data_IF_914470755744
#
_entry.id   IF_914470755744
#
_cell.length_a   1.000
_cell.length_b   1.000
_cell.length_c   1.000
_cell.angle_alpha   90.00
_cell.angle_beta   90.00
_cell.angle_gamma   90.00
#
_symmetry.space_group_name_H-M   'P 1'
#
loop_
_entity.id
_entity.type
_entity.pdbx_description
1 polymer ?
#
# COMPACT_ATOMS: atom_id res chain seq x y z
N UNK A 1 2.50 12.06 23.95
CA UNK A 1 3.75 11.33 23.88
C UNK A 1 3.12 9.53 23.03
N UNK A 2 2.54 8.69 23.28
CA UNK A 2 2.05 7.61 22.84
C UNK A 2 2.12 8.16 21.02
N UNK A 3 1.35 8.90 20.27
CA UNK A 3 0.92 9.01 19.16
C UNK A 3 1.98 9.54 18.34
N UNK A 4 2.93 10.22 19.03
CA UNK A 4 4.61 10.45 18.91
C UNK A 4 5.89 9.49 18.40
N UNK A 5 5.10 8.32 19.53
CA UNK A 5 6.23 7.56 19.91
C UNK A 5 6.32 6.59 18.25
N UNK A 6 4.42 6.07 18.52
CA UNK A 6 4.00 4.96 16.77
C UNK A 6 4.48 5.89 15.70
N UNK A 7 4.42 7.45 15.63
CA UNK A 7 5.12 8.08 14.60
C UNK A 7 6.40 7.68 14.01
N UNK A 8 7.32 8.05 15.12
CA UNK A 8 8.58 7.49 15.21
C UNK A 8 9.11 5.84 14.76
N UNK A 9 8.23 5.15 15.08
CA UNK A 9 8.38 3.65 15.18
C UNK A 9 7.89 3.27 13.17
N UNK A 10 6.94 3.88 13.09
CA UNK A 10 6.66 4.08 11.41
C UNK A 10 7.26 4.46 10.50
N UNK A 11 7.84 5.55 10.80
CA UNK A 11 9.02 5.73 10.58
C UNK A 11 10.25 5.50 9.85
N UNK A 12 10.93 4.42 11.47
CA UNK A 12 11.49 3.84 11.73
C UNK A 12 11.42 2.28 10.69
N UNK A 13 10.51 1.69 10.60
CA UNK A 13 9.99 0.61 9.85
C UNK A 13 10.03 1.06 8.69
N UNK A 14 9.28 2.48 7.75
CA UNK A 14 9.21 2.49 6.36
C UNK A 14 10.79 2.77 6.21
N UNK A 15 11.59 2.97 6.92
CA UNK A 15 13.23 3.67 6.27
C UNK A 15 14.07 2.39 5.87
N UNK A 16 13.74 1.16 7.30
CA UNK A 16 14.35 -0.04 6.87
C UNK A 16 13.81 -0.78 5.65
N UNK A 17 12.88 -0.59 5.28
CA UNK A 17 11.85 -1.54 4.66
C UNK A 17 12.71 -0.99 2.79
N UNK A 18 12.62 0.42 3.08
CA UNK A 18 13.00 1.16 1.70
C UNK A 18 14.10 1.01 1.88
N UNK A 19 15.26 0.98 2.79
CA UNK A 19 16.37 0.54 2.79
C UNK A 19 17.23 -0.51 2.46
N UNK A 20 16.14 -1.49 2.74
CA UNK A 20 16.62 -3.01 2.31
C UNK A 20 15.86 -3.25 0.52
N UNK A 21 14.90 -2.44 0.16
CA UNK A 21 14.86 -2.86 -1.44
C UNK A 21 16.02 -1.37 -2.16
N UNK A 22 16.67 -0.86 -1.73
CA UNK A 22 17.85 -0.36 -2.35
C UNK A 22 19.32 -0.94 -2.23
N UNK A 23 19.16 -1.97 -1.63
CA UNK A 23 19.85 -3.00 -0.99
C UNK A 23 20.02 -3.71 -2.36
N UNK A 24 18.99 -4.50 -1.99
CA UNK A 24 19.00 -6.05 -2.21
C UNK A 24 18.11 -6.25 -3.69
N UNK A 25 17.79 -4.86 -4.08
CA UNK A 25 17.27 -4.38 -5.44
C UNK A 25 16.27 -4.98 -5.46
N UNK A 26 15.14 -5.96 -4.62
CA UNK A 26 14.11 -6.85 -4.91
C UNK A 26 12.98 -6.30 -3.60
N UNK A 27 11.45 -6.42 -4.57
CA UNK A 27 10.40 -6.20 -3.60
C UNK A 27 10.41 -7.48 -2.44
N UNK A 28 9.93 -7.18 -1.15
CA UNK A 28 9.83 -8.06 -0.09
C UNK A 28 8.73 -8.63 -0.52
N UNK A 29 8.80 -10.39 -0.35
CA UNK A 29 8.16 -11.37 -0.33
C UNK A 29 7.21 -11.39 0.85
N UNK A 30 5.92 -10.74 0.72
CA UNK A 30 5.00 -10.99 2.06
C UNK A 30 4.20 -12.04 2.15
N UNK A 31 4.26 -12.39 3.17
CA UNK A 31 3.18 -13.19 3.87
C UNK A 31 1.79 -13.54 3.56
N UNK A 32 0.98 -14.19 3.06
CA UNK A 32 -0.64 -13.48 2.81
C UNK A 32 -1.01 -13.38 3.84
N UNK A 33 -0.42 -14.47 5.43
CA UNK A 33 -1.92 -14.42 6.58
C UNK A 33 -1.15 -13.30 7.51
N UNK A 34 -0.36 -12.28 7.05
CA UNK A 34 -0.16 -11.20 7.81
C UNK A 34 -0.29 -9.81 7.22
N UNK A 35 -0.39 -9.81 5.60
CA UNK A 35 -0.76 -9.06 4.95
C UNK A 35 -1.79 -8.77 4.48
N UNK A 36 -2.84 -7.23 4.41
CA UNK A 36 -3.90 -7.17 3.75
C UNK A 36 -3.47 -7.46 2.25
N UNK A 37 -4.61 -7.96 1.82
CA UNK A 37 -4.67 -7.73 -0.04
C UNK A 37 -6.11 -7.15 -0.20
N UNK A 38 -5.59 -6.39 -0.98
CA UNK A 38 -6.43 -5.40 -1.59
C UNK A 38 -7.04 -5.47 -2.98
N UNK A 39 -7.87 -5.79 -3.04
CA UNK A 39 -8.57 -6.10 -4.29
C UNK A 39 -9.63 -4.82 -5.03
N UNK A 40 -9.68 -4.77 -6.27
CA UNK A 40 -10.55 -4.23 -7.08
C UNK A 40 -9.59 -2.48 -6.76
N UNK A 41 -8.27 -2.83 -6.68
CA UNK A 41 -7.99 -1.55 -6.41
C UNK A 41 -7.42 -0.01 -6.93
N UNK A 42 -7.75 0.79 -6.58
CA UNK A 42 -7.44 2.16 -7.57
C UNK A 42 -6.38 3.08 -6.57
N UNK A 43 -5.53 4.17 -6.91
CA UNK A 43 -4.88 5.34 -6.14
C UNK A 43 -5.91 6.16 -6.17
N UNK A 44 -6.34 6.79 -5.16
CA UNK A 44 -7.06 8.29 -4.85
C UNK A 44 -6.10 9.21 -4.46
N UNK A 45 -6.05 10.59 -5.04
CA UNK A 45 -4.66 11.66 -5.09
C UNK A 45 -5.26 13.09 -5.03
N UNK A 46 -6.59 13.32 -4.41
CA UNK A 46 -7.03 14.31 -4.27
C UNK A 46 -6.05 15.25 -3.36
N UNK A 47 -6.03 14.69 -2.23
CA UNK A 47 -4.71 14.85 -0.95
C UNK A 47 -3.13 14.88 -0.86
N UNK A 48 -3.24 13.15 -1.25
CA UNK A 48 -2.46 12.57 -1.27
C UNK A 48 -2.43 11.33 -1.45
N UNK A 49 -1.78 10.29 -2.49
CA UNK A 49 -2.06 9.20 -3.25
C UNK A 49 -2.16 8.31 -1.75
N UNK A 50 -3.49 7.41 -1.87
CA UNK A 50 -4.07 6.50 -1.28
C UNK A 50 -4.24 5.54 -2.39
N UNK A 51 -3.83 4.02 -1.60
CA UNK A 51 -4.48 3.24 -2.53
C UNK A 51 -6.29 2.99 -1.63
N UNK A 52 -7.43 2.64 -2.66
CA UNK A 52 -8.45 2.83 -2.15
C UNK A 52 -8.81 1.09 -2.80
N UNK A 53 -9.84 0.46 -2.49
CA UNK A 53 -10.38 -1.02 -2.94
C UNK A 53 -11.08 -1.71 -1.80
N UNK A 54 -11.04 -2.94 -1.69
CA UNK A 54 -11.62 -3.64 -1.34
C UNK A 54 -10.52 -4.53 -0.26
N UNK A 55 -10.57 -4.40 1.08
CA UNK A 55 -9.51 -4.66 2.13
C UNK A 55 -9.60 -6.32 2.16
N UNK A 56 -8.94 -7.56 2.05
CA UNK A 56 -9.05 -8.75 3.07
C UNK A 56 -7.88 -9.14 3.59
N UNK A 57 -8.56 -9.09 5.00
CA UNK A 57 -7.48 -9.72 6.40
C UNK A 57 -7.92 -10.71 6.54
N UNK A 58 -6.50 -12.22 6.11
CA UNK A 58 -7.28 -13.19 6.41
C UNK A 58 -7.51 -14.00 8.54
N UNK A 59 -6.26 -12.39 9.25
CA UNK A 59 -6.21 -12.98 10.63
C UNK A 59 -7.30 -12.29 11.55
N UNK A 60 -8.01 -11.29 10.90
CA UNK A 60 -9.41 -10.66 10.95
C UNK A 60 -9.99 -10.94 10.49
N UNK A 61 -11.64 -11.59 10.99
CA UNK A 61 -12.51 -11.16 10.56
C UNK A 61 -13.19 -10.49 10.88
N UNK A 62 -13.13 -9.06 10.14
CA UNK A 62 -13.50 -7.58 10.43
C UNK A 62 -14.77 -7.71 9.69
N UNK A 63 -15.94 -8.38 10.36
CA UNK A 63 -17.52 -8.76 9.94
C UNK A 63 -17.83 -7.10 9.17
N UNK A 64 -17.22 -6.27 8.85
CA UNK A 64 -18.01 -4.99 7.50
C UNK A 64 -16.41 -4.69 6.49
N UNK A 65 -15.06 -5.61 6.71
CA UNK A 65 -13.91 -5.33 5.95
C UNK A 65 -14.24 -5.79 4.17
N UNK A 66 -14.85 -7.04 4.64
CA UNK A 66 -15.01 -7.72 2.73
C UNK A 66 -16.16 -6.79 2.32
N UNK A 67 -16.89 -5.96 2.50
CA UNK A 67 -17.96 -5.11 1.98
C UNK A 67 -17.99 -4.13 1.40
N UNK A 68 -16.94 -2.84 2.10
CA UNK A 68 -16.66 -1.70 1.99
C UNK A 68 -15.52 -1.48 1.49
N UNK A 69 -15.63 -0.59 0.91
CA UNK A 69 -14.16 0.13 -0.38
C UNK A 69 -13.45 0.88 1.37
N UNK A 70 -12.41 0.89 1.57
CA UNK A 70 -11.42 1.34 2.04
C UNK A 70 -10.32 2.00 1.68
N UNK A 71 -9.45 2.70 2.51
CA UNK A 71 -8.46 3.62 2.31
C UNK A 71 -7.36 3.16 3.26
N UNK A 72 -6.17 3.49 2.51
CA UNK A 72 -4.56 3.65 3.38
C UNK A 72 -4.69 4.81 3.54
N UNK A 73 -3.48 5.09 4.26
CA UNK A 73 -2.64 6.25 4.83
C UNK A 73 -2.28 6.37 3.75
N UNK A 74 -1.37 7.58 3.50
CA UNK A 74 -0.68 8.02 2.27
C UNK A 74 0.36 6.72 1.87
N UNK A 75 0.46 6.58 0.55
CA UNK A 75 1.04 5.29 -0.46
C UNK A 75 2.89 6.11 -0.30
N UNK A 76 3.67 5.42 -0.05
CA UNK A 76 5.76 5.75 0.04
C UNK A 76 6.04 4.72 -1.02
N UNK A 77 5.28 3.80 -1.10
CA UNK A 77 5.67 2.87 -2.75
C UNK A 77 4.55 2.01 -3.02
N UNK A 78 4.39 2.19 -4.39
CA UNK A 78 3.61 1.00 -5.08
C UNK A 78 4.34 0.59 -6.04
N UNK A 79 4.32 -0.75 -6.25
CA UNK A 79 4.88 -1.82 -7.27
C UNK A 79 3.95 -2.61 -7.62
N UNK A 80 3.12 -2.22 -8.94
CA UNK A 80 2.04 -2.69 -9.93
C UNK A 80 2.54 -4.36 -10.15
N UNK A 81 3.58 -4.66 -10.77
CA UNK A 81 4.23 -5.40 -11.02
C UNK A 81 4.63 -6.27 -10.16
N UNK A 82 5.64 -5.95 -9.44
CA UNK A 82 5.73 -6.68 -7.85
C UNK A 82 4.69 -6.81 -6.88
N UNK A 83 3.02 -6.59 -7.47
CA UNK A 83 1.83 -6.80 -6.66
C UNK A 83 1.91 -6.36 -5.12
N UNK A 84 2.65 -5.42 -4.88
CA UNK A 84 2.45 -4.81 -3.45
C UNK A 84 2.58 -2.91 -3.53
N UNK A 85 1.95 -2.79 -2.38
CA UNK A 85 2.09 -1.12 -1.88
C UNK A 85 2.76 -1.10 -0.83
N UNK A 86 3.16 -0.24 -0.36
CA UNK A 86 3.72 0.36 1.31
C UNK A 86 3.16 1.71 1.38
N UNK A 87 2.53 2.20 2.42
CA UNK A 87 2.00 3.25 3.26
C UNK A 87 3.17 3.69 4.41
N UNK A 88 2.92 4.61 5.25
CA UNK A 88 3.56 4.58 6.06
C UNK A 88 3.64 3.52 7.53
N UNK A 89 2.60 2.96 7.53
CA UNK A 89 2.14 1.96 8.63
C UNK A 89 2.47 0.54 8.34
N UNK A 90 2.15 0.09 7.16
CA UNK A 90 2.24 -1.24 6.70
C UNK A 90 2.65 -1.61 5.37
N UNK A 91 2.62 -2.88 4.93
CA UNK A 91 2.42 -3.36 3.57
C UNK A 91 1.14 -3.90 3.29
N UNK A 92 0.83 -4.16 2.17
CA UNK A 92 -0.21 -4.44 1.41
C UNK A 92 -0.15 -5.21 0.21
N UNK A 93 -0.74 -6.16 0.20
CA UNK A 93 -0.28 -7.13 -0.88
C UNK A 93 -1.95 -6.72 -2.11
N UNK A 94 -1.13 -6.22 -3.81
CA UNK A 94 -2.51 -6.13 -4.29
C UNK A 94 -2.70 -7.51 -4.90
N UNK A 95 -4.32 -6.81 -5.22
CA UNK A 95 -4.89 -8.16 -6.20
C UNK A 95 -5.50 -7.53 -7.47
N UNK A 96 -6.65 -7.72 -8.21
CA UNK A 96 -7.06 -7.49 -9.68
C UNK A 96 -7.14 -5.73 -9.42
N UNK A 97 -6.39 -4.88 -10.04
CA UNK A 97 -6.84 -3.59 -10.32
C UNK A 97 -8.32 -3.41 -10.70
N UNK A 98 -8.73 -2.09 -10.27
CA UNK A 98 -10.26 -1.76 -11.17
C UNK A 98 -10.26 -1.06 -12.35
N UNK A 99 -10.43 -0.84 -13.31
CA UNK A 99 -11.04 -0.83 -14.07
C UNK A 99 -10.46 1.09 -14.21
N UNK A 100 -10.83 1.57 -13.09
CA UNK A 100 -9.94 2.99 -13.38
C UNK A 100 -8.84 2.92 -13.18
N UNK A 101 -8.01 2.22 -12.28
CA UNK A 101 -6.75 2.12 -11.70
C UNK A 101 -5.57 2.12 -13.13
N UNK A 102 -5.68 2.10 -14.14
CA UNK A 102 -4.68 2.16 -15.28
C UNK A 102 -4.30 3.38 -15.81
N UNK A 103 -5.43 4.20 -15.45
CA UNK A 103 -5.60 5.62 -15.59
C UNK A 103 -4.59 6.43 -14.24
N UNK A 104 -4.95 5.86 -13.25
CA UNK A 104 -4.19 6.56 -12.04
C UNK A 104 -2.56 5.93 -11.74
N UNK A 105 -2.64 4.43 -12.48
CA UNK A 105 -1.26 4.42 -12.22
C UNK A 105 -0.37 4.51 -13.58
N UNK A 106 -0.58 5.40 -14.48
CA UNK A 106 -0.43 5.75 -15.25
C UNK A 106 0.00 7.80 -15.19
N UNK A 107 -0.37 8.01 -14.30
CA UNK A 107 -0.59 9.35 -13.85
C UNK A 107 0.11 9.47 -12.79
N UNK A 108 0.61 8.47 -11.58
CA UNK A 108 1.81 8.32 -10.65
C UNK A 108 2.92 7.64 -11.23
N UNK A 109 2.73 6.97 -12.19
CA UNK A 109 4.21 6.47 -12.44
C UNK A 109 4.57 7.41 -13.69
N UNK A 110 4.09 8.29 -14.60
CA UNK A 110 4.67 9.43 -14.91
C UNK A 110 4.78 10.44 -13.87
N UNK A 111 6.09 10.07 -13.44
CA UNK A 111 6.77 11.57 -12.48
C UNK A 111 7.36 12.24 -13.75
N UNK A 112 6.86 13.95 -13.84
CA UNK A 112 7.50 14.52 -14.63
C UNK A 112 8.56 13.83 -15.85
N UNK A 113 8.54 13.97 -16.83
CA UNK A 113 9.11 14.27 -18.44
C UNK A 113 9.74 14.97 -17.89
N UNK A 114 11.23 15.50 -17.54
CA UNK A 114 12.26 16.08 -17.33
C UNK A 114 13.86 15.42 -17.16
#
# INVERSE_FOLDING_TARGET
>A
MRAICARINSSANLTADLGRILVDRTLPILNPEEVPLVEEWNIESYMAPMLTGYFRYQKKIDPRGAEWLSFTAPLELLSVEGGVARSMERWYRLGKPSPFAQDMVRIWGESDGK
#
